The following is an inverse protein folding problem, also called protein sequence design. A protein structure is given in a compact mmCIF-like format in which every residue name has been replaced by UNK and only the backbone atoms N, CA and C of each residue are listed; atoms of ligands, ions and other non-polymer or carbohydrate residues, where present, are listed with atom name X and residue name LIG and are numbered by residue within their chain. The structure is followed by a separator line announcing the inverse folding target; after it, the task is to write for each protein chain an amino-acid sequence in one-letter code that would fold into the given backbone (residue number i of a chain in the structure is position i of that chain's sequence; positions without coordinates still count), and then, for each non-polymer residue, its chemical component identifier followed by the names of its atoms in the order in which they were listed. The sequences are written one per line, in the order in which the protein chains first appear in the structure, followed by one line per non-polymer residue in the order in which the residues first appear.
data_IF_585263212893
#
_entry.id   IF_585263212893
#
_cell.length_a   1.000
_cell.length_b   1.000
_cell.length_c   1.000
_cell.angle_alpha   90.00
_cell.angle_beta   90.00
_cell.angle_gamma   90.00
#
_symmetry.space_group_name_H-M   'P 1'
#
loop_
_entity.id
_entity.type
_entity.pdbx_description
1 polymer ?
#
# COMPACT_ATOMS: atom_id res chain seq x y z
N UNK A 1 4.06 19.44 -5.06
CA UNK A 1 2.75 18.63 -4.27
C UNK A 1 1.51 19.12 -5.22
N UNK A 2 1.39 20.41 -5.50
CA UNK A 2 0.31 21.26 -6.04
C UNK A 2 -0.17 20.19 -7.61
N UNK A 3 1.20 20.63 -8.31
CA UNK A 3 0.70 20.00 -9.49
C UNK A 3 0.20 18.56 -10.00
N UNK A 4 1.12 17.30 -8.93
CA UNK A 4 0.96 15.96 -8.90
C UNK A 4 -0.64 15.67 -8.29
N UNK A 5 -1.17 16.30 -7.23
CA UNK A 5 -2.53 16.48 -6.84
C UNK A 5 -3.31 16.95 -7.84
N UNK A 6 -2.91 17.52 -8.88
CA UNK A 6 -3.80 17.92 -10.09
C UNK A 6 -3.86 17.27 -11.08
N UNK A 7 -2.25 16.59 -11.40
CA UNK A 7 -2.75 15.46 -12.19
C UNK A 7 -3.52 13.85 -11.80
N UNK A 8 -3.01 13.53 -10.94
CA UNK A 8 -3.66 12.29 -10.34
C UNK A 8 -4.90 12.76 -9.46
N UNK A 9 -6.11 11.99 -9.85
CA UNK A 9 -7.53 12.07 -8.75
C UNK A 9 -7.17 11.48 -7.99
N UNK A 10 -8.32 11.40 -7.25
CA UNK A 10 -8.46 10.63 -6.10
C UNK A 10 -8.62 9.65 -6.64
N UNK A 11 -9.77 9.19 -7.29
CA UNK A 11 -10.61 8.19 -8.06
C UNK A 11 -9.44 7.17 -8.34
N UNK A 12 -8.62 7.96 -9.66
CA UNK A 12 -7.08 6.73 -9.95
C UNK A 12 -6.33 6.32 -9.03
N UNK A 13 -6.24 7.28 -7.79
CA UNK A 13 -5.23 6.87 -7.08
C UNK A 13 -5.52 5.49 -6.53
N UNK A 14 -6.92 5.84 -6.18
CA UNK A 14 -7.45 4.13 -5.61
C UNK A 14 -7.75 3.23 -6.64
N UNK A 15 -8.15 3.74 -7.75
CA UNK A 15 -7.52 2.14 -8.68
C UNK A 15 -6.80 1.75 -9.00
N UNK A 16 -5.78 2.67 -9.04
CA UNK A 16 -4.49 2.23 -9.37
C UNK A 16 -4.00 1.64 -8.21
N UNK A 17 -4.37 1.93 -6.50
CA UNK A 17 -3.83 0.91 -5.50
C UNK A 17 -4.47 -0.25 -5.66
N UNK A 18 -5.74 -0.49 -5.93
CA UNK A 18 -6.53 -1.30 -6.24
C UNK A 18 -5.78 -2.38 -7.43
N UNK A 19 -5.45 -1.93 -8.33
CA UNK A 19 -4.24 -2.46 -9.42
C UNK A 19 -3.10 -3.40 -8.79
N UNK A 20 -2.36 -2.49 -8.21
CA UNK A 20 -1.16 -2.69 -7.38
C UNK A 20 -0.93 -3.87 -6.63
N UNK A 21 -1.81 -4.22 -5.21
CA UNK A 21 -1.96 -4.71 -4.51
C UNK A 21 -2.51 -5.93 -4.89
N UNK A 22 -3.26 -6.50 -5.79
CA UNK A 22 -3.27 -7.72 -6.31
C UNK A 22 -2.36 -8.17 -6.71
N UNK A 23 -1.58 -7.42 -7.71
CA UNK A 23 -0.38 -7.96 -8.37
C UNK A 23 0.79 -8.29 -7.55
N UNK A 24 1.22 -7.14 -6.56
CA UNK A 24 1.69 -7.53 -5.43
C UNK A 24 1.65 -8.49 -4.72
N UNK A 25 0.25 -8.88 -4.35
CA UNK A 25 -0.43 -10.51 -3.93
C UNK A 25 0.35 -11.55 -4.18
N UNK A 26 0.31 -11.88 -5.49
CA UNK A 26 0.60 -12.48 -6.18
C UNK A 26 1.72 -12.61 -6.18
N UNK A 27 2.79 -11.93 -6.69
CA UNK A 27 4.24 -11.76 -6.64
C UNK A 27 4.85 -12.12 -4.97
N UNK A 28 4.12 -11.99 -3.71
CA UNK A 28 4.83 -11.81 -3.11
C UNK A 28 4.87 -14.19 -2.58
N UNK A 29 4.49 -14.73 -3.06
CA UNK A 29 4.29 -15.89 -3.18
C UNK A 29 5.51 -16.16 -4.24
N UNK A 30 6.09 -15.10 -5.53
CA UNK A 30 6.64 -16.12 -6.11
C UNK A 30 8.81 -15.91 -5.81
N UNK A 31 9.24 -16.59 -5.87
CA UNK A 31 10.34 -16.63 -5.55
C UNK A 31 11.74 -16.23 -6.75
N UNK A 32 11.81 -15.05 -6.18
CA UNK A 32 13.17 -14.29 -7.83
C UNK A 32 14.58 -15.31 -7.78
N UNK A 33 14.83 -15.73 -7.23
CA UNK A 33 16.45 -16.36 -7.22
C UNK A 33 15.72 -18.28 -7.63
N UNK A 34 14.81 -18.46 -7.60
CA UNK A 34 14.43 -19.86 -8.19
C UNK A 34 12.93 -20.16 -9.27
N UNK A 35 12.41 -18.72 -9.66
CA UNK A 35 11.20 -18.94 -10.94
C UNK A 35 10.38 -19.35 -10.68
N UNK A 36 9.97 -19.55 -9.33
CA UNK A 36 8.65 -20.82 -8.76
C UNK A 36 8.11 -20.02 -7.82
N UNK A 37 6.82 -20.21 -7.67
CA UNK A 37 5.53 -20.06 -6.57
C UNK A 37 5.86 -20.49 -5.23
N UNK A 38 5.90 -20.08 -4.44
CA UNK A 38 5.79 -21.17 -2.96
C UNK A 38 4.60 -20.59 -2.67
N UNK A 39 3.65 -21.50 -2.97
CA UNK A 39 2.00 -21.07 -2.50
C UNK A 39 1.92 -21.37 -0.90
N UNK A 40 3.03 -22.55 -0.28
CA UNK A 40 2.58 -23.11 1.12
C UNK A 40 3.48 -22.53 2.27
N UNK A 41 4.28 -21.56 2.10
CA UNK A 41 4.97 -20.79 2.90
C UNK A 41 4.19 -19.38 3.60
N UNK A 42 4.16 -20.28 4.72
CA UNK A 42 3.38 -18.79 5.74
C UNK A 42 3.55 -17.79 5.90
N UNK A 43 5.27 -17.41 5.72
CA UNK A 43 5.25 -16.12 5.28
C UNK A 43 4.97 -14.95 4.58
N UNK A 44 4.64 -16.31 3.18
CA UNK A 44 4.39 -15.21 2.38
C UNK A 44 2.95 -14.56 2.52
N UNK A 45 2.05 -15.54 3.22
CA UNK A 45 0.80 -14.95 3.75
C UNK A 45 0.67 -13.43 4.48
N UNK A 46 1.99 -13.24 5.08
CA UNK A 46 1.56 -12.07 5.59
C UNK A 46 1.36 -10.61 5.24
N UNK A 47 1.86 -10.68 3.78
CA UNK A 47 1.53 -9.29 3.17
C UNK A 47 -0.13 -9.40 2.56
N UNK A 48 -0.42 -10.63 1.99
CA UNK A 48 -1.57 -10.32 1.79
C UNK A 48 -2.72 -9.93 3.01
N UNK A 49 -2.37 -10.55 4.35
CA UNK A 49 -3.10 -10.29 5.21
C UNK A 49 -3.06 -9.01 6.09
N UNK A 50 -1.75 -8.31 5.92
CA UNK A 50 -1.37 -6.75 5.77
C UNK A 50 -2.45 -5.83 4.97
N UNK A 51 -2.72 -6.11 3.81
CA UNK A 51 -3.20 -5.61 2.64
C UNK A 51 -4.63 -5.67 3.11
N UNK A 52 -5.18 -6.76 3.88
CA UNK A 52 -6.61 -6.83 4.13
C UNK A 52 -6.92 -4.76 5.00
N UNK A 53 -5.83 -4.64 5.97
CA UNK A 53 -6.33 -3.09 6.47
C UNK A 53 -6.27 -1.71 5.26
N UNK A 54 -4.56 -2.40 3.95
CA UNK A 54 -4.96 -1.30 3.27
C UNK A 54 -5.90 -1.13 2.16
N UNK A 55 -7.01 -2.66 1.83
CA UNK A 55 -8.22 -2.72 1.39
C UNK A 55 -9.63 -1.85 2.16
N UNK A 56 -9.19 -2.10 3.55
CA UNK A 56 -10.67 -1.46 4.38
C UNK A 56 -10.24 0.26 4.11
N UNK A 57 -9.06 0.43 3.93
CA UNK A 57 -8.54 2.36 4.31
C UNK A 57 -9.34 2.59 2.71
N UNK A 58 -8.81 2.41 1.63
CA UNK A 58 -9.19 2.31 0.51
C UNK A 58 -10.63 2.94 -0.31
N UNK A 59 -11.42 1.74 0.77
CA UNK A 59 -12.95 1.81 0.58
C UNK A 59 -13.38 2.79 1.36
N UNK A 60 -12.85 3.27 2.92
CA UNK A 60 -13.24 4.17 3.70
C UNK A 60 -13.44 5.30 3.16
N UNK A 61 -11.95 5.92 2.79
CA UNK A 61 -11.70 6.57 1.74
C UNK A 61 -12.72 6.60 0.99
N UNK A 62 -12.90 5.90 -0.02
CA UNK A 62 -13.64 5.84 -1.45
C UNK A 62 -15.44 6.31 -0.86
N UNK A 63 -15.80 5.20 0.00
CA UNK A 63 -16.83 5.79 1.16
C UNK A 63 -17.51 7.56 1.34
N UNK A 64 -16.62 7.76 1.99
CA UNK A 64 -16.36 8.93 2.86
C UNK A 64 -16.24 10.24 1.76
N UNK A 65 -15.65 10.13 0.76
CA UNK A 65 -15.56 10.79 -0.29
C UNK A 65 -16.90 11.11 -1.16
N UNK A 66 -17.31 10.38 -1.48
CA UNK A 66 -18.32 10.06 -2.57
C UNK A 66 -19.98 10.39 -1.64
N UNK A 67 -19.82 10.17 -0.18
CA UNK A 67 -20.83 10.80 0.68
C UNK A 67 -20.68 11.70 1.05
N UNK A 68 -19.98 12.79 0.97
CA UNK A 68 -19.00 14.04 1.37
C UNK A 68 -19.44 14.26 3.30
N UNK A 69 -19.47 12.66 3.86
CA UNK A 69 -19.21 12.76 5.37
C UNK A 69 -18.10 12.92 6.07
N UNK A 70 -17.98 13.66 7.20
CA UNK A 70 -17.00 13.86 7.98
C UNK A 70 -16.24 12.92 8.61
N UNK A 71 -14.82 13.77 9.03
CA UNK A 71 -13.79 12.23 9.38
C UNK A 71 -14.60 11.62 10.77
N UNK A 72 -14.65 10.61 11.18
CA UNK A 72 -14.63 9.98 12.24
C UNK A 72 -13.70 9.14 13.09
N UNK A 73 -13.53 8.69 14.32
CA UNK A 73 -12.55 7.81 14.96
C UNK A 73 -12.41 6.68 14.48
N UNK A 74 -12.93 5.42 13.48
CA UNK A 74 -12.76 4.27 13.13
C UNK A 74 -11.78 4.30 12.02
N UNK A 75 -12.41 5.62 11.26
CA UNK A 75 -11.41 5.85 10.05
C UNK A 75 -9.92 6.22 10.68
N UNK A 76 -10.09 7.22 11.57
CA UNK A 76 -8.40 7.15 12.20
C UNK A 76 -7.56 5.96 12.73
N UNK A 77 -8.08 5.06 12.92
CA UNK A 77 -7.73 4.35 13.48
C UNK A 77 -7.21 3.36 12.40
N UNK A 78 -8.03 3.17 11.46
CA UNK A 78 -7.60 2.21 10.17
C UNK A 78 -6.27 2.95 9.52
N UNK A 79 -6.78 4.49 9.66
CA UNK A 79 -5.54 5.35 8.81
C UNK A 79 -3.90 5.02 9.81
N UNK A 80 -4.11 5.08 11.35
CA UNK A 80 -3.05 4.54 11.66
C UNK A 80 -2.64 3.11 11.56
N UNK A 81 -3.40 2.40 11.31
CA UNK A 81 -3.07 1.13 11.06
C UNK A 81 -1.93 0.70 9.65
N UNK A 82 -2.49 1.88 8.54
CA UNK A 82 -2.01 2.20 7.67
C UNK A 82 -0.57 2.72 7.90
N UNK A 83 -0.20 3.61 8.65
CA UNK A 83 1.41 4.13 9.12
C UNK A 83 2.06 3.07 9.37
N UNK A 84 1.60 2.05 10.35
CA UNK A 84 2.33 1.21 10.68
C UNK A 84 2.98 0.09 8.82
N UNK A 85 1.77 -0.47 8.63
CA UNK A 85 1.66 -1.13 7.42
C UNK A 85 2.85 0.18 6.52
N UNK A 86 2.86 1.24 5.83
CA UNK A 86 3.76 1.55 5.43
C UNK A 86 5.37 1.21 5.70
N UNK A 87 5.28 0.72 6.77
CA UNK A 87 6.87 0.95 7.21
C UNK A 87 7.21 -0.87 6.98
N UNK A 88 6.55 -1.52 6.72
CA UNK A 88 6.47 -2.77 6.46
C UNK A 88 6.65 -2.93 4.84
N UNK A 89 6.16 -2.12 4.04
CA UNK A 89 6.17 -1.80 2.39
C UNK A 89 7.59 -0.76 2.54
N UNK A 90 8.06 -0.22 3.05
CA UNK A 90 9.57 0.49 2.91
C UNK A 90 10.66 -0.40 3.11
N UNK A 91 10.20 -1.73 3.94
CA UNK A 91 11.23 -2.68 4.40
C UNK A 91 10.98 -3.45 3.43
N UNK A 92 10.23 -4.06 2.93
CA UNK A 92 9.80 -5.25 1.78
C UNK A 92 10.88 -4.57 0.43
N UNK A 93 10.14 -3.17 -0.19
CA UNK A 93 11.28 -2.39 -0.85
C UNK A 93 13.08 -2.15 -0.99
N UNK A 94 13.12 -1.82 0.40
CA UNK A 94 14.36 -2.00 0.29
C UNK A 94 14.91 -3.77 0.30
N UNK A 95 14.67 -4.51 0.85
CA UNK A 95 14.63 -5.95 0.92
C UNK A 95 14.78 -6.35 -0.37
N UNK A 96 13.94 -6.21 -1.70
CA UNK A 96 14.23 -6.27 -2.91
C UNK A 96 15.12 -5.94 -3.26
N UNK A 97 15.22 -4.12 -3.02
CA UNK A 97 16.63 -3.37 -3.33
C UNK A 97 17.78 -3.95 -3.12
N UNK A 98 18.06 -4.72 -2.17
CA UNK A 98 19.32 -4.92 -1.55
C UNK A 98 19.52 -6.21 -2.47
N UNK A 99 18.69 -7.23 -2.77
CA UNK A 99 18.81 -8.36 -3.09
C UNK A 99 19.02 -7.98 -4.81
N UNK A 100 18.51 -7.02 -5.48
CA UNK A 100 18.98 -6.95 -6.98
C UNK A 100 20.64 -5.78 -6.91
N UNK A 101 20.39 -5.20 -6.05
CA UNK A 101 22.29 -4.74 -5.90
C UNK A 101 22.96 -5.55 -5.70
N UNK A 102 22.84 -7.10 -4.67
CA UNK A 102 23.60 -7.70 -4.51
C UNK A 102 23.69 -8.88 -5.43
N UNK A 103 22.86 -8.59 -6.46
CA UNK A 103 22.87 -9.91 -7.60
C UNK A 103 24.10 -10.33 -8.27
N UNK A 104 25.19 -9.44 -8.38
CA UNK A 104 26.33 -9.95 -8.97
C UNK A 104 27.54 -10.39 -8.18
N UNK A 105 27.17 -10.95 -6.60
CA UNK A 105 28.00 -12.16 -5.96
C UNK A 105 27.28 -13.51 -6.14
N UNK A 106 26.20 -13.49 -7.05
CA UNK A 106 26.16 -15.02 -7.28
C UNK A 106 26.58 -15.61 -8.53
N UNK A 107 26.70 -16.93 -8.84
CA UNK A 107 27.13 -17.15 -10.11
C UNK A 107 26.12 -17.14 -10.44
N UNK A 108 26.64 -16.53 -12.39
CA UNK A 108 26.01 -16.19 -13.25
C UNK A 108 24.83 -17.50 -13.58
N UNK A 109 25.44 -18.58 -13.36
CA UNK A 109 24.25 -19.80 -13.37
C UNK A 109 23.33 -20.38 -12.60
N UNK A 110 23.72 -19.91 -11.40
CA UNK A 110 22.64 -19.89 -10.49
C UNK A 110 21.01 -18.89 -10.37
N UNK A 111 21.34 -17.84 -10.92
CA UNK A 111 19.98 -17.40 -11.32
C UNK A 111 19.29 -17.66 -12.65
N UNK A 112 17.90 -17.64 -12.24
CA UNK A 112 17.17 -17.67 -13.75
C UNK A 112 17.48 -16.33 -14.79
N UNK A 113 17.58 -16.47 -15.55
CA UNK A 113 17.34 -15.70 -16.78
C UNK A 113 16.03 -14.18 -16.29
N UNK A 114 15.16 -14.69 -16.15
CA UNK A 114 14.26 -13.82 -15.65
C UNK A 114 14.62 -12.68 -14.25
N UNK A 115 15.39 -13.05 -13.43
CA UNK A 115 15.95 -12.68 -12.29
C UNK A 115 15.18 -11.51 -11.91
N UNK A 116 16.77 -10.38 -13.41
CA UNK A 116 16.73 -8.86 -12.98
C UNK A 116 14.83 -8.24 -13.43
N UNK A 117 14.59 -8.79 -14.70
CA UNK A 117 13.66 -8.52 -15.43
C UNK A 117 12.13 -8.01 -13.87
N UNK A 118 12.07 -9.37 -13.46
CA UNK A 118 11.19 -9.69 -12.20
C UNK A 118 11.84 -8.81 -11.35
N UNK A 119 12.89 -8.87 -10.68
CA UNK A 119 13.52 -8.09 -9.72
C UNK A 119 12.64 -6.57 -9.53
N UNK A 120 13.18 -6.05 -10.69
CA UNK A 120 12.58 -4.47 -11.33
C UNK A 120 11.41 -4.36 -11.51
N UNK A 121 10.37 -5.14 -11.87
CA UNK A 121 9.21 -5.15 -11.66
C UNK A 121 8.18 -5.29 -10.59
N UNK A 122 9.05 -5.94 -9.20
CA UNK A 122 8.67 -6.16 -8.11
C UNK A 122 8.91 -5.16 -6.83
N UNK A 123 9.99 -4.55 -7.44
CA UNK A 123 10.52 -3.32 -6.57
C UNK A 123 9.90 -1.98 -7.45
N UNK A 124 9.62 -2.24 -8.58
CA UNK A 124 9.21 -1.05 -9.45
C UNK A 124 7.10 -0.66 -8.63
N UNK A 125 6.99 -2.11 -8.49
CA UNK A 125 5.64 -1.87 -8.28
C UNK A 125 5.51 -1.29 -6.57
N UNK A 126 6.29 -1.98 -5.75
CA UNK A 126 6.61 -1.49 -4.12
C UNK A 126 6.58 -0.46 -3.90
N UNK A 127 7.45 0.33 -5.20
CA UNK A 127 7.85 1.74 -4.75
C UNK A 127 6.40 2.36 -5.37
N UNK A 128 5.90 2.28 -6.68
CA UNK A 128 4.48 2.74 -6.58
C UNK A 128 3.66 2.72 -5.66
N UNK A 129 3.06 1.32 -4.83
CA UNK A 129 2.77 1.27 -4.10
C UNK A 129 2.50 2.37 -2.75
N UNK A 130 4.41 2.58 -1.80
CA UNK A 130 4.80 3.11 -1.27
C UNK A 130 3.68 4.77 -1.88
N UNK A 131 4.52 5.13 -3.16
CA UNK A 131 4.08 6.41 -3.70
C UNK A 131 2.56 6.36 -3.91
N UNK A 132 1.41 5.53 -4.48
CA UNK A 132 0.12 5.72 -4.43
C UNK A 132 -0.04 6.15 -2.72
N UNK A 133 -0.07 5.52 -1.81
CA UNK A 133 -0.30 5.48 -0.38
C UNK A 133 -0.20 6.85 0.27
N UNK A 134 1.07 7.32 0.00
CA UNK A 134 1.32 8.90 0.29
C UNK A 134 0.60 9.63 -0.35
N UNK A 135 0.03 9.58 -1.60
CA UNK A 135 -0.49 10.57 -2.52
C UNK A 135 -2.01 10.28 -1.87
N UNK A 136 -2.69 8.81 -0.88
CA UNK A 136 -3.76 8.80 -1.11
C UNK A 136 -4.20 9.22 0.58
N UNK A 137 -3.16 9.34 1.70
CA UNK A 137 -3.01 10.49 2.68
C UNK A 137 -3.45 11.54 2.53
N UNK A 138 -2.68 12.10 1.27
CA UNK A 138 -2.80 13.27 0.98
C UNK A 138 -3.84 14.03 0.88
N UNK A 139 -4.91 13.05 -0.73
CA UNK A 139 -6.43 13.23 -1.42
C UNK A 139 -6.91 13.33 0.21
N UNK A 140 -6.60 12.86 1.12
CA UNK A 140 -7.88 12.30 2.47
C UNK A 140 -8.01 13.21 3.08
N UNK A 141 -6.86 14.05 3.74
CA UNK A 141 -6.51 15.46 4.74
C UNK A 141 -7.02 16.13 3.30
N UNK A 142 -6.92 16.49 1.90
CA UNK A 142 -7.60 17.67 1.06
C UNK A 142 -9.42 17.50 0.84
N UNK A 143 -9.62 16.40 0.60
CA UNK A 143 -11.21 16.16 0.57
C UNK A 143 -11.98 15.88 1.45
N UNK A 144 -11.20 15.33 2.73
CA UNK A 144 -12.28 14.69 4.03
C UNK A 144 -12.20 15.94 5.05
N UNK A 145 -11.00 16.22 4.99
CA UNK A 145 -10.25 17.35 6.37
C UNK A 145 -9.20 17.18 7.37
N UNK A 146 -9.06 17.49 8.40
CA UNK A 146 -8.44 17.48 9.13
C UNK A 146 -8.77 16.50 10.67
N UNK A 147 -8.40 15.58 11.39
CA UNK A 147 -8.89 15.03 12.62
C UNK A 147 -9.20 15.96 13.36
N UNK A 148 -10.25 16.49 13.64
CA UNK A 148 -10.33 17.51 14.95
C UNK A 148 -10.37 16.69 16.45
N UNK A 149 -9.45 16.59 17.31
CA UNK A 149 -9.75 16.08 18.23
C UNK A 149 -10.41 16.49 19.44
N UNK A 150 -11.36 17.56 19.39
CA UNK A 150 -12.05 18.26 20.15
C UNK A 150 -13.60 17.89 19.79
N UNK A 151 -14.16 17.86 18.67
CA UNK A 151 -14.97 17.65 18.34
C UNK A 151 -15.97 15.92 18.31
N UNK A 152 -14.78 14.98 19.09
CA UNK A 152 -15.03 13.64 19.12
C UNK A 152 -16.35 13.31 20.60
N UNK A 153 -16.18 14.27 21.41
CA UNK A 153 -16.79 13.70 22.08
C UNK A 153 -18.43 14.85 22.30
N UNK A 154 -18.33 15.62 21.10
CA UNK A 154 -20.33 16.13 20.97
C UNK A 154 -20.69 15.17 19.65
N UNK A 155 -20.51 14.48 19.37
CA UNK A 155 -21.20 14.09 18.69
C UNK A 155 -21.85 12.48 18.71
N UNK A 156 -21.40 12.11 19.61
CA UNK A 156 -21.71 10.74 20.52
C UNK A 156 -23.13 10.86 20.90
N UNK A 157 -23.82 11.82 21.11
CA UNK A 157 -25.08 12.38 21.58
C UNK A 157 -26.01 12.79 20.74
N UNK A 158 -26.53 12.40 19.65
CA UNK A 158 -27.11 12.95 18.57
C UNK A 158 -28.46 12.18 18.39
N UNK A 159 -28.81 11.50 19.98
CA UNK A 159 -30.26 10.78 19.97
C UNK A 159 -30.42 11.42 21.33
N UNK A 160 -30.60 12.62 22.03
CA UNK A 160 -31.52 13.46 22.93
C UNK A 160 -32.22 14.07 21.77
#
# INVERSE_FOLDING_TARGET
MSYLLRMINWKTCIILSLIVLPALIVLNFYGLYTDRFYLFKVDNYIFPLLSLVHFLYLYVIWFKISEAEYVDPQMRNVEYGLYAILLVYIFKASDTAYVLLNASQFDAYLLPDSFQAMGITVLSLQLLLIFLTLLTFTHRRREIGPYNFDNINENIDSWQ
#
